data_IF_045810405693
#
_entry.id   IF_045810405693
#
_cell.length_a   1.000
_cell.length_b   1.000
_cell.length_c   1.000
_cell.angle_alpha   90.00
_cell.angle_beta   90.00
_cell.angle_gamma   90.00
#
_symmetry.space_group_name_H-M   'P 1'
#
loop_
_entity.id
_entity.type
_entity.pdbx_description
1 polymer ?
#
# COMPACT_ATOMS: atom_id res chain seq x y z
N UNK A 1 9.25 2.85 -22.10
CA UNK A 1 9.24 2.16 -23.54
C UNK A 1 7.67 1.53 -23.89
N UNK A 2 6.86 2.00 -25.07
CA UNK A 2 5.66 1.20 -25.21
C UNK A 2 5.47 0.73 -26.77
N UNK A 3 4.78 -0.25 -27.36
CA UNK A 3 4.63 -0.94 -28.58
C UNK A 3 3.85 0.62 -29.24
N UNK A 4 3.39 1.52 -29.04
CA UNK A 4 2.37 2.55 -30.05
C UNK A 4 4.06 2.95 -30.38
N UNK A 5 3.68 3.66 -31.29
CA UNK A 5 4.44 4.08 -32.51
C UNK A 5 4.29 5.77 -31.99
N UNK A 6 5.35 6.35 -31.77
CA UNK A 6 5.56 7.96 -31.23
C UNK A 6 4.11 8.60 -32.13
N UNK A 7 4.42 8.64 -33.29
CA UNK A 7 3.24 9.69 -34.20
C UNK A 7 2.09 9.26 -34.03
N UNK A 8 1.70 7.93 -33.72
CA UNK A 8 -0.11 7.40 -32.60
C UNK A 8 -0.40 8.06 -31.71
N UNK A 9 0.70 8.48 -30.79
CA UNK A 9 0.19 9.24 -29.05
C UNK A 9 0.52 10.60 -29.85
N UNK A 10 -1.31 10.95 -28.81
CA UNK A 10 -1.24 12.31 -28.50
C UNK A 10 -0.51 12.88 -27.17
N UNK A 11 -0.06 13.82 -27.42
CA UNK A 11 0.58 14.39 -26.18
C UNK A 11 -0.11 14.55 -25.17
N UNK A 12 -1.59 14.89 -25.12
CA UNK A 12 -2.85 14.19 -23.88
C UNK A 12 -2.34 13.00 -23.58
N UNK A 13 -2.04 11.91 -24.37
CA UNK A 13 -2.09 10.36 -23.70
C UNK A 13 -0.89 9.99 -23.49
N UNK A 14 0.30 10.69 -23.60
CA UNK A 14 2.25 10.54 -23.14
C UNK A 14 1.51 11.40 -21.66
N UNK A 15 0.69 12.42 -21.83
CA UNK A 15 0.61 12.86 -20.21
C UNK A 15 -0.08 12.30 -19.44
N UNK A 16 -1.37 12.00 -19.86
CA UNK A 16 -2.26 10.73 -18.56
C UNK A 16 -1.02 9.67 -18.38
N UNK A 17 -0.71 9.05 -19.53
CA UNK A 17 0.57 7.75 -19.13
C UNK A 17 1.33 7.94 -18.12
N UNK A 18 2.08 9.40 -18.07
CA UNK A 18 3.22 9.72 -17.17
C UNK A 18 2.23 9.57 -15.48
N UNK A 19 1.23 10.77 -15.43
CA UNK A 19 0.47 10.89 -14.61
C UNK A 19 0.20 9.64 -13.84
N UNK A 20 -0.28 8.55 -14.49
CA UNK A 20 -0.78 7.20 -14.06
C UNK A 20 0.55 6.06 -13.91
N UNK A 21 1.69 6.19 -14.10
CA UNK A 21 3.18 5.81 -13.96
C UNK A 21 3.15 6.38 -12.84
N UNK A 22 2.83 7.52 -12.37
CA UNK A 22 3.91 8.23 -11.23
C UNK A 22 2.40 7.54 -10.32
N UNK A 23 1.74 7.45 -10.30
CA UNK A 23 0.47 7.41 -9.17
C UNK A 23 1.14 6.17 -8.05
N UNK A 24 2.43 5.39 -8.49
CA UNK A 24 2.88 4.49 -7.84
C UNK A 24 3.45 5.05 -6.51
N UNK A 25 4.29 6.03 -6.76
CA UNK A 25 5.01 7.07 -5.89
C UNK A 25 3.75 7.47 -5.05
N UNK A 26 2.53 7.69 -4.84
CA UNK A 26 1.79 7.97 -3.74
C UNK A 26 1.54 6.50 -3.08
N UNK A 27 1.78 5.03 -3.35
CA UNK A 27 1.45 3.79 -2.78
C UNK A 27 3.22 3.84 -2.15
N UNK A 28 4.28 4.25 -2.50
CA UNK A 28 5.50 4.36 -1.82
C UNK A 28 5.53 5.35 -0.42
N UNK A 29 5.13 6.60 -0.80
CA UNK A 29 5.23 7.69 0.02
C UNK A 29 4.27 6.76 1.33
N UNK A 30 2.89 6.45 1.17
CA UNK A 30 2.01 5.95 2.01
C UNK A 30 2.90 4.69 3.09
N UNK A 31 3.38 3.81 2.41
CA UNK A 31 4.63 2.73 2.51
C UNK A 31 5.33 3.56 3.65
N UNK A 32 6.19 4.57 3.20
CA UNK A 32 6.98 5.02 4.10
C UNK A 32 6.72 5.83 4.83
N UNK A 33 5.94 6.63 5.16
CA UNK A 33 4.98 7.53 5.99
C UNK A 33 4.17 7.09 6.98
N UNK A 34 3.30 6.33 5.61
CA UNK A 34 2.36 6.08 6.77
C UNK A 34 2.39 4.82 7.94
N UNK A 35 3.54 3.32 7.35
CA UNK A 35 3.84 2.52 7.63
C UNK A 35 5.33 2.27 8.32
N UNK A 36 5.85 3.91 7.79
CA UNK A 36 7.15 3.37 8.31
C UNK A 36 8.38 2.87 7.81
N UNK A 37 7.85 1.92 6.79
CA UNK A 37 8.82 0.97 5.91
C UNK A 37 9.94 1.19 5.66
N UNK A 38 11.15 2.44 5.47
CA UNK A 38 12.10 2.88 5.80
C UNK A 38 13.01 2.66 7.12
N UNK A 39 12.05 2.74 7.80
CA UNK A 39 12.45 2.83 9.69
C UNK A 39 12.49 1.88 10.20
N UNK A 40 12.11 0.77 9.41
CA UNK A 40 12.15 -0.80 10.10
C UNK A 40 13.92 -1.42 10.39
N UNK A 41 13.79 -1.95 10.96
CA UNK A 41 15.43 -2.49 11.02
C UNK A 41 15.09 -3.88 10.94
N UNK A 42 14.48 -4.43 10.04
CA UNK A 42 14.17 -6.26 9.55
C UNK A 42 15.58 -5.84 8.37
N UNK A 43 16.14 -6.74 8.53
CA UNK A 43 17.53 -7.02 7.63
C UNK A 43 17.57 -8.66 7.49
N UNK A 44 17.27 -9.38 7.92
CA UNK A 44 17.39 -10.58 7.87
C UNK A 44 16.54 -11.58 7.09
N UNK A 45 17.07 -12.27 5.92
CA UNK A 45 16.29 -13.45 5.48
C UNK A 45 14.89 -12.53 4.20
N UNK A 46 14.27 -13.13 4.07
CA UNK A 46 12.78 -12.52 3.50
C UNK A 46 11.67 -11.58 4.35
N UNK A 47 12.81 -11.31 5.30
CA UNK A 47 11.94 -10.64 6.52
C UNK A 47 11.35 -9.14 5.77
N UNK A 48 12.29 -8.33 5.55
CA UNK A 48 11.78 -6.92 4.63
C UNK A 48 10.70 -6.94 3.78
N UNK A 49 10.84 -7.87 2.89
CA UNK A 49 9.81 -8.75 1.64
C UNK A 49 9.01 -9.04 2.38
N UNK A 50 8.39 -9.97 3.36
CA UNK A 50 7.13 -10.20 4.12
C UNK A 50 6.47 -8.86 5.18
N UNK A 51 7.42 -8.07 5.55
CA UNK A 51 6.67 -6.95 6.13
C UNK A 51 5.89 -6.22 5.14
N UNK A 52 6.65 -6.01 4.22
CA UNK A 52 6.20 -5.31 2.79
C UNK A 52 5.14 -5.42 2.94
N UNK A 53 4.87 -6.87 2.74
CA UNK A 53 3.07 -7.92 1.72
C UNK A 53 2.16 -7.50 2.96
N UNK A 54 2.43 -7.76 4.02
CA UNK A 54 1.82 -7.22 5.51
C UNK A 54 1.25 -5.77 5.32
N UNK A 55 2.19 -4.90 5.26
CA UNK A 55 1.78 -3.25 5.25
C UNK A 55 0.72 -2.93 3.72
N UNK A 56 0.97 -4.09 2.73
CA UNK A 56 0.19 -3.61 1.60
C UNK A 56 -1.28 -4.92 2.01
N UNK A 57 -1.27 -5.51 2.64
CA UNK A 57 -2.62 -6.19 3.12
C UNK A 57 -3.53 -5.41 3.98
N UNK A 58 -2.92 -4.78 4.88
CA UNK A 58 -3.29 -4.10 5.90
C UNK A 58 -4.08 -2.62 5.12
N UNK A 59 -2.98 -2.07 4.28
CA UNK A 59 -3.42 -0.89 3.34
C UNK A 59 -4.51 -1.39 2.74
N UNK A 60 -4.91 -2.49 1.67
CA UNK A 60 -5.69 -2.34 1.17
C UNK A 60 -7.24 -3.14 2.08
N UNK A 61 -7.15 -4.06 2.74
CA UNK A 61 -8.17 -4.12 3.81
C UNK A 61 -9.11 -2.45 5.14
N UNK A 62 -7.83 -1.59 5.19
CA UNK A 62 -8.45 -0.03 5.44
C UNK A 62 -9.28 0.32 4.35
N UNK A 63 -8.61 0.27 2.93
CA UNK A 63 -9.48 0.48 2.03
C UNK A 63 -10.87 0.19 1.81
N UNK A 64 -10.36 -1.26 1.63
CA UNK A 64 -11.59 -1.54 1.62
C UNK A 64 -13.02 -1.96 2.58
N UNK A 65 -12.31 -1.38 4.01
CA UNK A 65 -13.35 -0.68 4.98
C UNK A 65 -14.04 0.82 4.99
N UNK A 66 -13.13 1.46 3.82
CA UNK A 66 -14.17 2.73 3.21
C UNK A 66 -13.37 3.64 4.38
N UNK A 67 -12.13 3.69 4.79
CA UNK A 67 -11.12 4.50 4.95
C UNK A 67 -10.43 5.87 4.23
N UNK A 68 -10.25 6.42 3.53
CA UNK A 68 -10.12 7.41 2.93
C UNK A 68 -8.91 8.19 3.16
N UNK A 69 -9.06 8.47 4.12
CA UNK A 69 -8.06 8.45 5.20
C UNK A 69 -6.84 7.34 5.82
N UNK A 70 -5.74 6.59 5.12
CA UNK A 70 -4.83 5.11 5.47
C UNK A 70 -4.44 5.48 6.97
N UNK A 71 -3.84 6.56 7.00
CA UNK A 71 -3.11 6.81 7.93
C UNK A 71 -4.19 7.03 9.48
N UNK A 72 -5.30 7.49 9.21
CA UNK A 72 -6.34 7.59 10.17
C UNK A 72 -6.61 6.16 10.33
N UNK A 73 -7.18 5.38 9.77
CA UNK A 73 -7.66 4.18 10.00
C UNK A 73 -6.42 3.14 10.36
N UNK A 74 -5.51 2.94 10.43
CA UNK A 74 -3.86 2.66 10.84
C UNK A 74 -4.42 2.16 12.46
N UNK A 75 -4.11 4.09 12.85
CA UNK A 75 -4.26 4.70 14.01
C UNK A 75 -5.53 4.03 15.43
N UNK A 76 -6.47 3.66 14.19
CA UNK A 76 -7.91 3.35 15.02
C UNK A 76 -7.52 1.39 14.89
N UNK A 77 -6.52 0.95 14.34
CA UNK A 77 -6.34 -0.56 14.49
C UNK A 77 -5.16 -0.86 15.15
N UNK A 78 -4.32 0.09 16.43
CA UNK A 78 -3.80 -0.21 16.91
C UNK A 78 -3.90 -1.84 17.96
N UNK A 79 -4.81 -1.71 18.28
CA UNK A 79 -5.05 -3.29 19.27
C UNK A 79 -5.51 -4.50 17.84
N UNK A 80 -4.26 -5.30 18.28
CA UNK A 80 -4.56 -6.65 17.52
C UNK A 80 -5.87 -7.28 17.14
N UNK A 81 -6.57 -7.10 18.43
CA UNK A 81 -8.03 -8.21 17.92
C UNK A 81 -8.78 -7.13 16.76
N UNK A 82 -8.94 -6.15 17.17
CA UNK A 82 -9.44 -5.00 16.38
C UNK A 82 -8.58 -5.34 14.51
N UNK A 83 -7.08 -4.90 14.26
CA UNK A 83 -7.01 -5.63 13.16
C UNK A 83 -6.96 -6.62 12.82
N UNK A 84 -7.19 -7.48 13.28
CA UNK A 84 -7.99 -9.58 13.38
C UNK A 84 -9.18 -9.47 12.64
N UNK A 85 -9.93 -8.40 12.98
CA UNK A 85 -11.36 -8.25 12.80
C UNK A 85 -11.55 -7.54 11.37
N UNK A 86 -10.77 -6.54 11.43
CA UNK A 86 -10.54 -5.61 10.04
C UNK A 86 -10.39 -6.76 8.92
N UNK A 87 -9.20 -8.17 8.92
CA UNK A 87 -8.81 -8.95 8.36
C UNK A 87 -10.10 -10.31 8.04
N UNK A 88 -11.28 -10.15 8.95
CA UNK A 88 -12.18 -11.76 9.17
C UNK A 88 -10.74 -12.98 9.76
N UNK A 89 -9.38 -12.49 10.46
CA UNK A 89 -9.02 -13.74 11.42
C UNK A 89 -9.68 -13.81 12.43
N UNK A 90 -10.32 -14.97 12.63
CA UNK A 90 -10.69 -15.58 13.80
C UNK A 90 -9.64 -15.69 15.31
N UNK A 91 -10.19 -15.15 16.23
CA UNK A 91 -9.27 -15.12 17.50
C UNK A 91 -9.52 -16.51 17.93
N UNK A 92 -7.86 -17.16 18.36
CA UNK A 92 -8.18 -17.96 19.19
C UNK A 92 -7.76 -17.95 20.49
N UNK A 93 -8.80 -18.41 21.04
CA UNK A 93 -9.37 -18.22 22.73
C UNK A 93 -8.38 -19.07 23.27
N UNK A 94 -7.31 -18.61 23.76
CA UNK A 94 -6.29 -19.26 25.07
C UNK A 94 -6.84 -19.89 26.13
#
# INVERSE_FOLDING_TARGET
>A
MTDLPAHKARPAELADCLRRHWSIEAVHHIRDVTWREDARRARIGALPVVLGCLADIARQALAAAGWANLASGRRAHTDPDKALQLHRIPQIST
#
